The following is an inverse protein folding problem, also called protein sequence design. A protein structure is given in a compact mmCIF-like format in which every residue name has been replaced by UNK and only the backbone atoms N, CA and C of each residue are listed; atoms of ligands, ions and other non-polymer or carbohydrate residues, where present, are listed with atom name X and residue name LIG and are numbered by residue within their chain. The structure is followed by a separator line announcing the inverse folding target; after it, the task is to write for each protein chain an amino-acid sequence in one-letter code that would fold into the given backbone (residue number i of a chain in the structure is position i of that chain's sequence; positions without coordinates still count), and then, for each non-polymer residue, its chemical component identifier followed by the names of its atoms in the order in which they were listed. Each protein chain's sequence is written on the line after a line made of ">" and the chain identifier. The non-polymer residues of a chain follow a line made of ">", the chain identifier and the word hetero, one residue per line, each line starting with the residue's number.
data_IF_430685427232
#
_entry.id   IF_430685427232
#
_cell.length_a   1.000
_cell.length_b   1.000
_cell.length_c   1.000
_cell.angle_alpha   90.00
_cell.angle_beta   90.00
_cell.angle_gamma   90.00
#
_symmetry.space_group_name_H-M   'P 1'
#
loop_
_entity.id
_entity.type
_entity.pdbx_description
1 polymer ?
#
# COMPACT_ATOMS: atom_id res chain seq x y z
N UNK A 1 -5.93 -0.15 -10.36
CA UNK A 1 -7.02 -1.08 -10.14
C UNK A 1 -7.75 -1.16 -10.76
N UNK A 2 -7.41 -2.46 -11.62
CA UNK A 2 -8.65 -2.39 -12.84
C UNK A 2 -10.11 -3.36 -12.28
N UNK A 3 -10.24 -3.83 -11.33
CA UNK A 3 -11.23 -4.45 -10.85
C UNK A 3 -12.58 -3.03 -10.26
N UNK A 4 -11.51 -2.23 -9.70
CA UNK A 4 -12.35 -1.22 -9.24
C UNK A 4 -13.50 -0.64 -10.35
N UNK A 5 -12.24 0.03 -11.35
CA UNK A 5 -12.92 0.54 -12.62
C UNK A 5 -13.61 -0.24 -13.52
N UNK A 6 -13.81 -1.48 -13.31
CA UNK A 6 -14.46 -2.64 -14.16
C UNK A 6 -15.83 -2.57 -13.71
N UNK A 7 -15.71 -2.63 -12.08
CA UNK A 7 -16.98 -2.61 -11.27
C UNK A 7 -18.01 -1.07 -11.56
N UNK A 8 -17.45 0.10 -11.26
CA UNK A 8 -17.57 0.99 -12.14
C UNK A 8 -18.45 1.16 -13.23
N UNK A 9 -17.88 0.80 -14.22
CA UNK A 9 -18.44 0.37 -15.81
C UNK A 9 -19.49 -0.68 -15.61
N UNK A 10 -19.31 -1.92 -15.03
CA UNK A 10 -20.32 -2.77 -15.26
C UNK A 10 -21.82 -2.18 -14.43
N UNK A 11 -21.27 -1.32 -13.28
CA UNK A 11 -22.70 -0.54 -12.79
C UNK A 11 -22.97 0.54 -13.87
N UNK A 12 -22.44 1.18 -14.44
CA UNK A 12 -22.87 2.35 -15.36
C UNK A 12 -23.32 1.41 -16.48
N UNK A 13 -23.20 0.23 -16.83
CA UNK A 13 -24.03 -0.48 -18.04
C UNK A 13 -25.00 -0.78 -18.15
N UNK A 14 -25.69 -1.48 -16.29
CA UNK A 14 -26.60 -2.32 -15.67
C UNK A 14 -26.08 -3.73 -15.76
N UNK A 15 -24.69 -4.17 -15.90
CA UNK A 15 -24.19 -5.16 -16.28
C UNK A 15 -24.29 -5.99 -14.95
N UNK A 16 -25.43 -6.79 -14.82
CA UNK A 16 -25.50 -7.16 -13.35
C UNK A 16 -24.32 -8.53 -13.08
N UNK A 17 -24.35 -9.32 -13.81
CA UNK A 17 -23.54 -10.46 -13.90
C UNK A 17 -21.81 -9.79 -13.74
N UNK A 18 -21.54 -8.80 -14.29
CA UNK A 18 -20.36 -8.53 -13.97
C UNK A 18 -19.95 -7.52 -12.98
N UNK A 19 -20.58 -7.11 -12.76
CA UNK A 19 -20.89 -6.29 -11.49
C UNK A 19 -21.09 -6.94 -10.52
N UNK A 20 -21.60 -8.28 -10.14
CA UNK A 20 -21.52 -9.29 -8.68
C UNK A 20 -19.78 -10.00 -9.03
N UNK A 21 -19.01 -10.08 -10.26
CA UNK A 21 -17.71 -10.42 -10.15
C UNK A 21 -16.86 -9.68 -9.77
N UNK A 22 -16.65 -8.50 -9.97
CA UNK A 22 -16.05 -7.41 -10.35
C UNK A 22 -16.61 -7.09 -8.41
N UNK A 23 -17.80 -6.78 -7.81
CA UNK A 23 -17.68 -6.63 -6.39
C UNK A 23 -16.68 -7.48 -5.44
N UNK A 24 -16.75 -8.71 -5.71
CA UNK A 24 -15.99 -9.88 -5.17
C UNK A 24 -14.17 -9.91 -5.38
N UNK A 25 -13.76 -9.22 -6.27
CA UNK A 25 -12.53 -9.13 -6.76
C UNK A 25 -11.85 -7.57 -6.37
N UNK A 26 -12.95 -6.95 -5.82
CA UNK A 26 -12.39 -5.57 -5.47
C UNK A 26 -12.46 -5.46 -4.07
N UNK A 27 -12.88 -7.14 -2.93
CA UNK A 27 -12.74 -7.55 -1.98
C UNK A 27 -11.75 -8.38 -1.47
N UNK A 28 -11.30 -9.02 -2.47
CA UNK A 28 -10.18 -10.15 -2.89
C UNK A 28 -8.73 -9.31 -1.62
N UNK A 29 -8.77 -8.44 -1.40
CA UNK A 29 -7.63 -7.93 -0.87
C UNK A 29 -7.75 -8.78 0.71
N UNK A 30 -9.12 -8.56 1.45
CA UNK A 30 -9.14 -9.33 2.57
C UNK A 30 -8.47 -10.36 2.67
N UNK A 31 -8.40 -11.09 1.78
CA UNK A 31 -7.90 -12.56 1.85
C UNK A 31 -6.91 -12.28 1.90
N UNK A 32 -5.59 -11.35 1.40
CA UNK A 32 -4.70 -10.86 1.36
C UNK A 32 -3.89 -10.56 3.07
N UNK A 33 -4.59 -9.86 4.05
CA UNK A 33 -4.43 -9.21 5.00
C UNK A 33 -4.23 -10.47 6.20
N UNK A 34 -2.77 -10.88 6.45
CA UNK A 34 -2.67 -11.23 7.75
C UNK A 34 -2.47 -10.55 9.28
N UNK A 35 -4.07 -10.73 9.57
CA UNK A 35 -4.01 -9.68 11.33
C UNK A 35 -3.14 -10.13 11.74
N UNK A 36 -2.19 -11.18 12.18
CA UNK A 36 -1.02 -11.36 12.55
C UNK A 36 0.16 -10.57 12.60
N UNK A 37 0.36 -10.41 11.60
CA UNK A 37 1.18 -9.51 11.15
C UNK A 37 1.14 -7.72 10.40
N UNK A 38 -0.13 -7.79 10.48
CA UNK A 38 -0.71 -6.58 10.04
C UNK A 38 -0.69 -6.18 8.78
N UNK A 39 0.08 -7.06 7.75
CA UNK A 39 0.50 -7.10 6.25
C UNK A 39 -0.61 -7.69 5.13
N UNK A 40 -0.50 -6.98 4.18
CA UNK A 40 -0.55 -7.69 3.05
C UNK A 40 0.46 -9.13 2.93
N UNK A 41 0.02 -10.27 2.50
CA UNK A 41 1.37 -11.37 2.45
C UNK A 41 0.33 -12.17 1.10
N UNK A 42 1.48 -13.05 0.70
CA UNK A 42 1.17 -13.89 -0.67
C UNK A 42 0.72 -15.12 0.39
N UNK A 43 0.00 -15.88 -0.29
CA UNK A 43 -0.54 -17.15 -0.52
C UNK A 43 -0.09 -17.97 -1.20
N UNK A 44 0.08 -19.45 -1.37
CA UNK A 44 0.46 -20.49 -1.67
C UNK A 44 -0.35 -21.15 -2.68
N UNK A 45 -0.17 -22.48 -3.42
CA UNK A 45 -1.63 -22.76 -3.87
C UNK A 45 -2.57 -23.96 -2.97
N UNK A 46 -2.35 -23.48 -2.07
CA UNK A 46 -3.17 -24.28 -0.52
C UNK A 46 -4.04 -23.48 0.50
N UNK A 47 -3.61 -22.17 -0.23
CA UNK A 47 -4.08 -20.77 0.51
C UNK A 47 -3.15 -21.07 2.17
N UNK A 48 -1.78 -21.21 2.33
CA UNK A 48 -1.29 -21.04 3.60
C UNK A 48 -0.24 -19.76 3.13
N UNK A 49 0.11 -19.36 4.27
CA UNK A 49 0.72 -17.81 4.29
C UNK A 49 2.33 -18.37 3.84
N UNK A 50 2.97 -17.83 2.63
CA UNK A 50 4.37 -18.03 1.97
C UNK A 50 5.07 -17.54 3.00
N UNK A 51 6.32 -18.75 3.86
CA UNK A 51 7.27 -18.28 4.77
C UNK A 51 8.77 -18.77 3.97
N UNK A 52 9.24 -17.76 4.28
CA UNK A 52 9.85 -17.02 5.56
C UNK A 52 8.88 -15.42 5.09
N UNK A 53 8.52 -14.83 5.96
CA UNK A 53 7.90 -13.77 5.65
C UNK A 53 8.95 -12.35 6.49
N UNK A 54 9.28 -11.58 5.61
CA UNK A 54 9.93 -10.66 5.97
C UNK A 54 9.29 -8.79 5.35
N UNK A 55 8.63 -8.85 6.33
CA UNK A 55 8.17 -7.24 5.25
C UNK A 55 9.09 -6.26 4.74
N UNK A 56 9.84 -6.18 5.03
CA UNK A 56 11.31 -5.29 4.34
C UNK A 56 12.32 -5.80 3.53
N UNK A 57 11.89 -7.28 2.85
CA UNK A 57 12.42 -8.16 1.91
C UNK A 57 11.71 -7.81 0.61
N UNK A 58 12.36 -7.30 -0.78
CA UNK A 58 12.26 -7.27 -1.92
C UNK A 58 13.26 -7.72 -2.42
N UNK A 59 13.12 -8.71 -3.54
CA UNK A 59 13.24 -9.65 -4.63
C UNK A 59 13.01 -9.74 -5.51
N UNK A 60 13.29 -8.58 -6.35
CA UNK A 60 12.98 -7.84 -7.97
C UNK A 60 12.46 -8.32 -9.11
N UNK A 61 10.90 -9.37 -8.72
CA UNK A 61 10.35 -10.21 -9.94
C UNK A 61 10.49 -11.96 -9.56
N UNK A 62 10.71 -11.96 -8.34
CA UNK A 62 11.00 -13.61 -7.30
C UNK A 62 9.99 -13.16 -6.35
N UNK A 63 9.52 -12.36 -5.73
CA UNK A 63 9.07 -12.25 -4.42
C UNK A 63 7.41 -12.30 -4.35
N UNK A 64 6.53 -12.13 -3.50
CA UNK A 64 5.23 -11.66 -3.71
C UNK A 64 4.75 -10.09 -3.87
N UNK A 65 5.72 -9.35 -4.20
CA UNK A 65 5.21 -7.88 -4.16
C UNK A 65 6.14 -7.20 -5.71
N UNK A 66 5.25 -7.00 -6.33
CA UNK A 66 5.80 -6.08 -7.13
C UNK A 66 6.88 -4.78 -7.16
N UNK A 67 7.87 -4.70 -7.43
CA UNK A 67 8.10 -2.98 -7.08
C UNK A 67 8.27 -2.57 -5.75
N UNK A 68 8.11 -3.38 -4.76
CA UNK A 68 7.82 -3.05 -3.36
C UNK A 68 8.42 -4.17 -2.29
N UNK A 69 7.57 -3.97 -1.07
CA UNK A 69 7.31 -5.03 0.04
C UNK A 69 6.50 -4.88 0.55
N UNK A 70 6.38 -5.66 1.73
CA UNK A 70 5.01 -5.47 2.40
C UNK A 70 4.40 -4.45 2.97
N UNK A 71 5.62 -2.99 3.41
CA UNK A 71 4.92 -2.40 4.01
C UNK A 71 4.48 -0.83 3.23
N UNK A 72 5.12 -1.06 1.48
CA UNK A 72 4.66 -0.57 0.62
C UNK A 72 3.09 -0.77 0.34
N UNK A 73 3.04 -1.97 0.05
CA UNK A 73 1.87 -3.04 -0.90
C UNK A 73 0.51 -2.74 0.05
N UNK A 74 0.84 -2.94 1.37
CA UNK A 74 -0.51 -3.02 2.77
C UNK A 74 -1.29 -1.87 2.31
N UNK A 75 -0.99 -0.67 1.67
CA UNK A 75 -1.55 0.33 1.75
C UNK A 75 -2.70 0.37 0.50
N UNK A 76 -2.03 -0.66 -0.65
CA UNK A 76 -2.98 -0.34 -2.28
C UNK A 76 -4.00 -0.99 -2.14
N UNK A 77 -4.82 -0.39 -1.25
CA UNK A 77 -6.87 -0.24 -1.16
C UNK A 77 -7.27 0.68 -1.38
N UNK A 78 -7.00 1.54 -2.50
CA UNK A 78 -7.50 3.04 -2.62
C UNK A 78 -8.45 3.42 -2.89
N UNK A 79 -9.41 2.16 -3.53
CA UNK A 79 -10.92 1.82 -3.56
C UNK A 79 -11.91 1.72 -2.41
N UNK A 80 -11.26 1.12 -1.32
CA UNK A 80 -11.79 0.57 -0.11
C UNK A 80 -11.14 1.18 1.21
N UNK A 81 -10.78 1.87 1.24
CA UNK A 81 -10.21 2.69 2.67
C UNK A 81 -10.80 2.65 3.78
N UNK A 82 -12.18 2.64 3.82
CA UNK A 82 -12.81 2.50 5.56
C UNK A 82 -12.93 1.04 5.61
N UNK A 83 -13.36 0.08 4.54
CA UNK A 83 -12.65 -1.41 4.78
C UNK A 83 -11.43 -2.24 5.22
N UNK A 84 -10.34 -0.99 4.87
CA UNK A 84 -9.04 -1.37 5.22
C UNK A 84 -8.58 -0.87 6.63
N UNK A 85 -9.26 0.12 6.76
CA UNK A 85 -9.36 0.54 8.20
C UNK A 85 -10.15 -0.15 9.74
N UNK A 86 -11.41 -1.10 8.74
CA UNK A 86 -12.32 -1.65 9.64
C UNK A 86 -10.88 -3.27 9.91
N UNK A 87 -10.59 -3.72 8.65
CA UNK A 87 -9.76 -5.29 8.37
C UNK A 87 -8.63 -4.80 9.60
N UNK A 88 -7.96 -3.73 9.45
CA UNK A 88 -6.89 -3.08 10.63
C UNK A 88 -6.82 -3.24 11.92
N UNK A 89 -8.43 -3.16 11.92
CA UNK A 89 -8.91 -3.60 13.57
C UNK A 89 -9.90 -1.62 13.72
N UNK A 90 -9.19 -0.90 13.43
CA UNK A 90 -10.73 0.27 13.36
C UNK A 90 -9.52 1.74 13.20
N UNK A 91 -10.37 2.97 13.46
CA UNK A 91 -9.33 3.86 13.05
C UNK A 91 -7.81 4.24 13.88
N UNK A 92 -7.43 3.78 15.33
CA UNK A 92 -6.49 3.93 16.10
C UNK A 92 -5.81 3.16 15.71
N UNK A 93 -5.54 1.80 15.75
CA UNK A 93 -4.65 0.72 14.99
C UNK A 93 -4.52 1.29 13.28
N UNK A 94 -5.32 1.32 12.53
CA UNK A 94 -4.90 2.15 11.25
C UNK A 94 -3.83 3.31 11.25
N UNK A 95 -4.27 4.24 12.36
CA UNK A 95 -2.62 5.23 12.54
C UNK A 95 -1.95 4.93 13.12
N UNK A 96 -1.71 4.01 14.36
CA UNK A 96 -0.46 3.47 14.58
C UNK A 96 0.26 3.08 13.44
N UNK A 97 -0.27 1.95 12.64
CA UNK A 97 0.22 1.14 11.50
C UNK A 97 1.12 1.71 10.57
N UNK A 98 0.36 3.37 10.47
CA UNK A 98 0.26 3.88 9.49
C UNK A 98 1.19 5.08 9.25
N UNK A 99 1.09 5.57 11.20
CA UNK A 99 2.56 6.24 11.61
C UNK A 99 4.00 5.11 11.50
N UNK A 100 3.52 3.93 11.46
CA UNK A 100 5.19 2.92 11.89
C UNK A 100 5.73 3.12 10.33
N UNK A 101 5.15 3.21 9.02
CA UNK A 101 5.26 3.77 8.01
C UNK A 101 6.62 4.17 7.95
N UNK A 102 6.16 5.39 8.51
CA UNK A 102 6.73 6.64 8.16
C UNK A 102 8.13 6.67 9.44
N UNK A 103 8.17 5.74 10.08
CA UNK A 103 8.79 6.08 11.28
C UNK A 103 10.01 4.75 11.66
N UNK A 104 9.48 3.77 11.00
CA UNK A 104 10.42 2.42 10.77
C UNK A 104 11.83 2.88 10.06
N UNK A 105 13.25 1.89 9.88
CA UNK A 105 14.20 2.16 9.36
C UNK A 105 13.92 1.81 8.10
N UNK A 106 14.28 3.15 7.29
CA UNK A 106 14.38 3.19 5.96
C UNK A 106 15.33 1.83 5.63
N UNK A 107 15.99 0.87 5.83
CA UNK A 107 16.78 -0.12 5.45
C UNK A 107 15.65 -1.26 4.21
N UNK A 108 16.27 -1.83 3.56
CA UNK A 108 15.59 -3.05 2.53
C UNK A 108 16.15 -4.26 2.94
N UNK A 109 15.93 -5.15 2.72
CA UNK A 109 16.21 -6.59 2.93
C UNK A 109 16.19 -7.35 1.53
N UNK A 110 16.93 -8.04 1.15
CA UNK A 110 16.85 -9.18 -0.14
C UNK A 110 18.14 -9.12 -1.05
N UNK A 111 17.88 -9.99 -2.39
CA UNK A 111 19.86 -10.21 -2.86
C UNK A 111 19.01 -8.67 -3.93
N UNK A 112 18.03 -8.70 -4.56
CA UNK A 112 18.11 -8.15 -6.01
C UNK A 112 17.05 -6.80 -5.62
N UNK A 113 17.38 -5.75 -4.44
CA UNK A 113 15.97 -4.69 -3.91
C UNK A 113 15.40 -3.84 -5.66
N UNK A 114 13.82 -3.71 -5.76
CA UNK A 114 13.79 -2.83 -6.81
C UNK A 114 14.82 -1.86 -7.01
N UNK A 115 15.14 -1.50 -7.79
CA UNK A 115 15.02 0.06 -7.84
C UNK A 115 13.89 1.28 -7.74
N UNK A 116 12.59 0.93 -7.74
CA UNK A 116 11.63 1.50 -7.89
C UNK A 116 11.70 2.07 -6.55
N UNK A 117 11.77 1.60 -5.45
CA UNK A 117 11.89 1.46 -3.67
C UNK A 117 12.72 2.64 -3.48
N UNK A 118 12.63 4.38 -3.76
CA UNK A 118 13.67 4.98 -3.66
C UNK A 118 12.88 5.89 -3.11
N UNK A 119 13.70 7.33 -2.53
CA UNK A 119 12.99 8.18 -1.84
C UNK A 119 12.57 8.24 -0.63
N UNK A 120 12.53 7.13 0.70
CA UNK A 120 12.32 6.39 1.14
C UNK A 120 12.15 7.86 2.99
N UNK A 121 10.84 7.65 3.19
CA UNK A 121 10.86 8.18 4.59
C UNK A 121 10.04 7.12 5.17
N UNK A 122 11.07 6.63 6.42
CA UNK A 122 10.74 4.96 6.86
C UNK A 122 10.34 4.09 6.00
N UNK A 123 9.68 3.40 5.32
CA UNK A 123 9.39 2.25 4.54
C UNK A 123 8.43 2.74 3.45
N UNK A 124 8.34 4.20 3.34
CA UNK A 124 7.29 4.65 2.83
C UNK A 124 8.45 5.24 1.50
N UNK A 125 7.67 4.89 0.09
CA UNK A 125 8.81 4.44 -1.24
C UNK A 125 8.07 5.77 -2.00
N UNK A 126 8.28 7.13 -2.22
CA UNK A 126 8.21 8.55 -2.50
C UNK A 126 8.42 8.08 -4.37
N UNK A 127 9.33 7.63 -4.21
CA UNK A 127 10.04 7.20 -6.00
C UNK A 127 9.49 6.57 -6.53
N UNK A 128 8.48 5.54 -5.95
CA UNK A 128 7.36 4.98 -6.61
C UNK A 128 6.39 4.74 -6.38
N UNK A 129 5.03 5.58 -7.66
CA UNK A 129 3.86 6.23 -7.93
C UNK A 129 2.67 5.32 -7.00
N UNK A 130 2.90 4.13 -7.20
CA UNK A 130 1.43 2.94 -5.99
C UNK A 130 1.44 3.58 -4.63
N UNK A 131 2.69 4.65 -3.89
CA UNK A 131 3.04 4.72 -2.85
C UNK A 131 2.22 6.22 -2.74
N UNK A 132 1.94 6.72 -3.86
CA UNK A 132 2.04 8.82 -3.52
C UNK A 132 0.09 8.58 -2.90
N UNK A 133 -0.41 7.89 -3.06
CA UNK A 133 -2.17 8.09 -2.25
C UNK A 133 -2.11 7.75 -0.66
N UNK A 134 -0.83 7.46 -0.10
CA UNK A 134 -0.59 6.72 1.32
C UNK A 134 -0.68 8.34 2.21
N UNK A 135 -0.14 8.67 1.76
CA UNK A 135 0.47 10.23 2.59
C UNK A 135 -1.39 10.52 2.86
N UNK A 136 -2.07 10.35 1.93
CA UNK A 136 -3.81 11.20 1.88
C UNK A 136 -4.60 10.26 2.65
N UNK A 137 -4.14 9.02 3.07
CA UNK A 137 -5.10 7.96 3.66
C UNK A 137 -5.47 8.69 5.64
N UNK A 138 -4.36 9.50 5.53
CA UNK A 138 -5.05 10.19 7.07
C UNK A 138 -6.47 11.11 7.36
N UNK A 139 -6.52 11.41 5.71
CA UNK A 139 -7.69 12.05 5.76
C UNK A 139 -9.09 11.26 6.09
N UNK A 140 -8.96 10.26 5.67
CA UNK A 140 -9.73 9.03 5.96
C UNK A 140 -10.33 9.06 7.34
N UNK A 141 -9.42 9.05 8.14
CA UNK A 141 -9.38 8.80 9.77
C UNK A 141 -9.55 10.34 10.67
N UNK A 142 -9.89 11.36 9.83
CA UNK A 142 -9.68 12.31 10.49
C UNK A 142 -8.47 13.35 11.01
N UNK A 143 -7.35 12.89 10.76
CA UNK A 143 -6.25 13.81 10.97
C UNK A 143 -5.33 14.03 9.49
N UNK A 144 -6.22 15.58 8.88
CA UNK A 144 -5.65 16.04 7.62
C UNK A 144 -4.26 16.71 7.71
N UNK A 145 -4.16 17.25 9.34
CA UNK A 145 -2.91 17.40 10.14
C UNK A 145 -1.68 16.72 9.20
N UNK A 146 -1.88 15.44 9.52
CA UNK A 146 -0.51 14.28 9.24
C UNK A 146 -0.59 14.67 7.55
N UNK A 147 -1.16 14.52 6.88
CA UNK A 147 -1.17 14.80 5.38
C UNK A 147 0.01 16.32 4.98
N UNK A 148 -0.62 16.83 5.99
CA UNK A 148 -0.21 18.62 5.89
C UNK A 148 1.42 18.80 6.21
N UNK A 149 1.98 17.75 7.32
CA UNK A 149 3.44 17.63 7.65
C UNK A 149 3.81 16.09 6.87
N UNK A 150 3.36 15.61 6.07
CA UNK A 150 4.03 14.61 5.56
C UNK A 150 4.45 15.27 4.36
N UNK A 151 3.15 16.08 3.75
CA UNK A 151 4.15 16.40 2.11
C UNK A 151 4.68 17.18 2.29
N UNK A 152 4.55 18.64 3.18
CA UNK A 152 5.45 19.14 3.64
C UNK A 152 7.29 19.02 3.79
N UNK A 153 7.18 17.84 4.78
CA UNK A 153 8.39 16.65 4.34
C UNK A 153 8.82 16.32 3.39
N UNK A 154 7.50 15.87 2.33
CA UNK A 154 8.61 15.37 1.06
C UNK A 154 8.53 16.82 0.39
N UNK A 155 8.20 17.54 0.13
CA UNK A 155 8.88 18.26 -0.37
C UNK A 155 10.20 18.84 -0.04
N UNK A 156 10.34 19.19 0.93
CA UNK A 156 11.43 19.14 1.64
C UNK A 156 12.69 18.23 1.40
N UNK A 157 12.55 16.99 1.17
CA UNK A 157 13.27 16.06 1.43
C UNK A 157 13.52 15.32 -0.26
N UNK A 158 12.46 15.51 -1.12
CA UNK A 158 12.12 14.41 -2.18
C UNK A 158 12.40 15.62 -3.29
N UNK A 159 12.36 16.60 -3.16
CA UNK A 159 12.46 17.65 -4.35
C UNK A 159 13.57 18.89 -4.03
N UNK A 160 14.16 19.34 -5.29
CA UNK A 160 15.06 20.24 -5.02
C UNK A 160 14.92 20.75 -6.53
N UNK A 161 15.51 22.07 -6.40
CA UNK A 161 15.59 23.36 -7.41
C UNK A 161 16.84 23.23 -8.13
N UNK A 162 16.89 22.00 -9.10
CA UNK A 162 17.31 21.63 -9.93
C UNK A 162 17.38 20.29 -10.78
N UNK A 163 18.01 20.00 -12.04
CA UNK A 163 17.82 19.33 -12.99
C UNK A 163 17.58 18.20 -12.48
N UNK A 164 18.31 17.34 -11.19
CA UNK A 164 18.31 15.87 -11.04
C UNK A 164 17.19 16.37 -9.03
N UNK A 165 16.30 17.40 -9.27
CA UNK A 165 15.65 17.38 -7.96
C UNK A 165 14.48 16.95 -7.93
N UNK A 166 14.27 15.96 -8.58
CA UNK A 166 13.58 14.54 -8.08
C UNK A 166 14.18 13.05 -7.69
N UNK A 167 13.63 12.85 -6.33
CA UNK A 167 14.50 11.64 -5.65
C UNK A 167 14.53 10.84 -6.65
#
# INVERSE_FOLDING_TARGET
>A
DVCSSDLIFAEAMNDFENKAKYERFAKAYEFYFDKSTRFMRGLDSKGEWRTPFNPRASTHRSDDYCEGTAWQWTWFVPHDVDGLVNLMGGEDAFVEKLDSLFTVESSLEGETTSADISGLIGQYAHGNEPSHHVIHLYNYVNRPWRTQELVDSVYKSQYANSVDGLS
#
